data_IF_642832547122
#
_entry.id   IF_642832547122
#
_cell.length_a   1.000
_cell.length_b   1.000
_cell.length_c   1.000
_cell.angle_alpha   90.00
_cell.angle_beta   90.00
_cell.angle_gamma   90.00
#
_symmetry.space_group_name_H-M   'P 1'
#
loop_
_entity.id
_entity.type
_entity.pdbx_description
1 polymer ?
#
# COMPACT_ATOMS: atom_id res chain seq x y z
N UNK A 1 23.38 6.77 1.48
CA UNK A 1 22.06 5.93 1.69
C UNK A 1 21.71 5.83 3.34
N UNK A 2 20.44 5.89 3.51
CA UNK A 2 20.06 6.10 4.73
C UNK A 2 20.36 4.45 5.69
N UNK A 3 20.30 4.53 7.22
CA UNK A 3 21.13 3.70 8.10
C UNK A 3 19.92 3.44 9.43
N UNK A 4 18.83 2.83 9.54
CA UNK A 4 18.52 2.68 10.54
C UNK A 4 19.01 1.89 11.93
N UNK A 5 19.30 2.11 13.03
CA UNK A 5 19.97 1.29 14.23
C UNK A 5 18.97 1.89 14.83
N UNK A 6 18.50 0.26 15.37
CA UNK A 6 17.80 -0.13 16.50
C UNK A 6 18.61 -0.83 18.07
N UNK A 7 18.22 -0.20 19.58
CA UNK A 7 18.91 -0.68 20.15
C UNK A 7 17.49 -1.89 20.84
N UNK A 8 17.55 -3.21 20.24
CA UNK A 8 16.21 -3.83 21.18
C UNK A 8 16.23 -4.20 22.53
N UNK A 9 14.85 -5.01 22.39
CA UNK A 9 14.82 -5.38 24.10
C UNK A 9 14.36 -4.57 24.94
N UNK A 10 13.34 -2.83 24.08
CA UNK A 10 12.30 -2.32 25.09
C UNK A 10 11.27 -2.58 24.65
N UNK A 11 10.03 -2.88 25.69
CA UNK A 11 8.56 -2.35 25.53
C UNK A 11 8.20 -1.34 25.06
N UNK A 12 7.28 -1.39 24.20
CA UNK A 12 6.82 -0.15 23.32
C UNK A 12 5.50 0.39 24.37
N UNK A 13 5.66 1.79 24.67
CA UNK A 13 4.35 2.33 25.55
C UNK A 13 4.35 3.84 24.75
N UNK A 14 3.48 4.03 25.23
CA UNK A 14 2.45 5.15 24.61
C UNK A 14 1.22 5.17 23.49
N UNK A 15 1.34 6.59 22.45
CA UNK A 15 0.42 6.77 21.78
C UNK A 15 0.93 7.61 20.62
N UNK A 16 0.73 7.12 19.43
CA UNK A 16 1.09 7.60 17.93
C UNK A 16 -0.44 7.80 16.98
N UNK A 17 -0.39 8.83 16.13
CA UNK A 17 -1.41 8.87 15.18
C UNK A 17 -0.93 8.19 13.91
N UNK A 18 -2.04 7.53 13.31
CA UNK A 18 -1.61 6.67 12.16
C UNK A 18 -1.69 8.11 10.57
N UNK A 19 -0.63 7.60 9.88
CA UNK A 19 -0.54 8.38 8.78
C UNK A 19 -1.98 8.12 7.87
N UNK A 20 -1.94 9.33 6.49
CA UNK A 20 -3.06 8.58 5.36
C UNK A 20 -2.20 7.26 4.67
N UNK A 21 -3.30 6.77 4.33
CA UNK A 21 -2.82 5.49 3.49
C UNK A 21 -2.22 6.16 2.02
N UNK A 22 -0.92 5.53 2.01
CA UNK A 22 0.00 5.86 0.70
C UNK A 22 -1.01 4.95 -0.40
N UNK A 23 -1.23 4.00 -0.35
CA UNK A 23 -2.09 3.28 -1.19
C UNK A 23 -3.90 3.42 -1.67
N UNK A 24 -4.07 4.27 -1.05
CA UNK A 24 -5.08 5.48 -1.14
C UNK A 24 -5.15 6.68 -2.35
N UNK A 25 -4.26 7.43 -1.40
CA UNK A 25 -3.02 8.38 -1.99
C UNK A 25 -3.02 8.41 -3.55
N UNK A 26 -2.50 7.40 -3.46
CA UNK A 26 -1.69 7.20 -5.09
C UNK A 26 -2.93 7.19 -6.24
N UNK A 27 -3.83 6.12 -5.64
CA UNK A 27 -5.14 6.25 -6.97
C UNK A 27 -6.08 7.31 -7.38
N UNK A 28 -5.73 8.29 -5.91
CA UNK A 28 -6.62 9.63 -5.59
C UNK A 28 -5.76 10.46 -6.54
N UNK A 29 -4.99 10.78 -6.19
CA UNK A 29 -3.69 11.60 -7.16
C UNK A 29 -3.94 11.24 -8.57
N UNK A 30 -3.92 10.24 -9.08
CA UNK A 30 -4.13 9.87 -10.68
C UNK A 30 -5.80 10.50 -11.06
N UNK A 31 -6.58 10.24 -10.54
CA UNK A 31 -7.96 10.69 -10.23
C UNK A 31 -8.00 12.54 -10.53
N UNK A 32 -7.20 12.97 -10.05
CA UNK A 32 -7.03 14.37 -9.94
C UNK A 32 -7.15 15.17 -11.21
N UNK A 33 -6.40 14.24 -12.11
CA UNK A 33 -6.22 14.45 -13.63
C UNK A 33 -7.74 14.63 -14.47
N UNK A 34 -8.60 14.00 -13.86
CA UNK A 34 -10.08 14.05 -14.39
C UNK A 34 -10.70 15.31 -14.34
N UNK A 35 -10.99 16.47 -13.40
CA UNK A 35 -11.36 17.42 -12.79
C UNK A 35 -11.13 18.56 -14.02
N UNK A 36 -10.00 18.64 -14.37
CA UNK A 36 -9.76 19.95 -15.17
C UNK A 36 -9.73 21.00 -13.85
N UNK A 37 -9.51 20.89 -12.64
CA UNK A 37 -10.00 22.00 -11.83
C UNK A 37 -9.07 21.41 -10.73
N UNK A 38 -8.99 22.22 -9.88
CA UNK A 38 -8.39 22.27 -8.82
C UNK A 38 -8.65 21.17 -7.25
N UNK A 39 -7.78 20.31 -6.73
CA UNK A 39 -8.09 19.42 -5.80
C UNK A 39 -7.02 19.43 -4.79
N UNK A 40 -8.18 19.22 -3.53
CA UNK A 40 -7.35 19.09 -2.03
C UNK A 40 -7.14 18.01 -1.64
N UNK A 41 -5.82 16.99 -1.22
CA UNK A 41 -5.77 16.06 -1.17
C UNK A 41 -5.43 15.89 0.38
N UNK A 42 -6.24 15.79 1.42
CA UNK A 42 -6.59 16.80 2.66
C UNK A 42 -5.39 14.73 3.46
N UNK A 43 -4.67 15.29 4.34
CA UNK A 43 -3.78 13.79 5.01
C UNK A 43 -3.08 13.82 4.14
N UNK A 44 -2.56 13.93 3.70
CA UNK A 44 -1.59 13.36 2.40
C UNK A 44 -0.35 12.70 2.72
N UNK A 45 -0.11 11.51 2.48
CA UNK A 45 1.30 11.45 3.46
C UNK A 45 2.32 11.70 2.96
N UNK A 46 3.52 11.82 3.82
CA UNK A 46 4.87 12.36 2.70
C UNK A 46 5.72 11.18 2.70
N UNK A 47 5.60 10.47 1.36
CA UNK A 47 6.38 9.28 1.07
C UNK A 47 7.07 9.63 -0.44
N UNK A 48 7.58 8.98 -0.42
CA UNK A 48 8.79 8.60 -1.95
C UNK A 48 7.67 8.61 -3.05
N UNK A 49 6.94 7.30 -2.78
CA UNK A 49 5.67 6.87 -3.49
C UNK A 49 4.87 8.45 -4.30
N UNK A 50 4.43 9.32 -2.77
CA UNK A 50 3.63 10.18 -3.22
C UNK A 50 4.50 11.31 -4.11
N UNK A 51 5.64 11.61 -3.46
CA UNK A 51 6.68 12.54 -4.25
C UNK A 51 6.98 12.14 -5.55
N UNK A 52 6.76 11.03 -5.84
CA UNK A 52 7.03 10.06 -7.39
C UNK A 52 5.95 10.54 -8.18
N UNK A 53 4.42 10.60 -8.02
CA UNK A 53 3.15 10.56 -8.35
C UNK A 53 3.29 12.17 -8.48
N UNK A 54 3.61 13.34 -7.34
CA UNK A 54 3.64 14.10 -8.01
C UNK A 54 4.45 14.76 -8.88
N UNK A 55 5.67 14.23 -8.86
CA UNK A 55 6.51 14.88 -9.96
C UNK A 55 5.98 14.25 -11.30
N UNK A 56 5.11 13.10 -11.33
CA UNK A 56 4.49 12.72 -12.68
C UNK A 56 3.66 13.62 -13.11
N UNK A 57 2.20 14.17 -12.46
CA UNK A 57 1.38 15.06 -11.87
C UNK A 57 1.74 16.33 -12.50
N UNK A 58 3.82 17.06 -11.86
CA UNK A 58 4.40 18.41 -12.99
C UNK A 58 4.47 17.92 -14.32
N UNK A 59 4.98 16.59 -14.42
CA UNK A 59 5.44 16.21 -15.92
C UNK A 59 4.49 16.68 -16.95
N UNK A 60 3.48 15.93 -16.83
CA UNK A 60 2.03 16.26 -17.15
C UNK A 60 1.75 17.51 -17.99
N UNK A 61 2.46 18.32 -16.91
CA UNK A 61 1.72 20.00 -16.69
C UNK A 61 0.82 20.56 -16.01
N UNK A 62 0.49 19.74 -14.60
CA UNK A 62 -0.31 19.96 -13.57
C UNK A 62 0.41 21.40 -12.84
N UNK A 63 -0.26 22.15 -11.80
CA UNK A 63 0.68 22.21 -10.91
C UNK A 63 0.60 21.64 -9.12
N UNK A 64 1.44 21.08 -8.61
CA UNK A 64 1.55 20.67 -7.59
C UNK A 64 1.67 21.14 -6.15
N UNK A 65 1.24 21.84 -5.21
CA UNK A 65 1.81 22.11 -4.49
C UNK A 65 1.12 21.51 -2.67
N UNK A 66 2.57 21.71 -1.81
CA UNK A 66 2.00 20.98 -0.15
C UNK A 66 1.66 21.93 -0.19
N UNK A 67 0.47 21.96 1.27
CA UNK A 67 0.16 23.13 1.97
C UNK A 67 0.12 22.42 3.52
N UNK A 68 0.70 22.74 3.93
CA UNK A 68 1.23 21.73 5.50
C UNK A 68 0.83 19.99 5.27
N UNK A 69 0.37 18.74 5.68
CA UNK A 69 -0.19 17.51 5.18
C UNK A 69 -1.15 17.54 4.16
N UNK A 70 -1.47 18.49 3.66
CA UNK A 70 -2.30 18.50 2.62
C UNK A 70 -1.80 19.04 1.16
N UNK A 71 -2.45 17.96 -0.04
CA UNK A 71 -1.60 18.05 -1.27
C UNK A 71 -2.46 18.83 -2.54
N UNK A 72 -2.34 20.15 -3.03
CA UNK A 72 -3.14 20.80 -3.82
C UNK A 72 -2.54 20.18 -5.09
N UNK A 73 -3.43 19.88 -6.25
CA UNK A 73 -3.16 19.49 -7.36
C UNK A 73 -4.30 20.20 -8.14
N UNK A 74 -3.55 21.20 -9.42
CA UNK A 74 -4.35 21.75 -10.17
C UNK A 74 -3.99 21.12 -11.55
N UNK A 75 -4.99 20.93 -12.15
CA UNK A 75 -4.87 19.76 -13.50
C UNK A 75 -5.89 20.73 -15.14
N UNK A 76 -5.90 22.29 -14.26
CA UNK A 76 -6.46 23.04 -15.28
C UNK A 76 -5.34 22.72 -16.59
N UNK A 77 -3.77 23.16 -16.34
CA UNK A 77 -2.85 23.48 -17.25
C UNK A 77 -2.18 22.13 -17.31
N UNK A 78 -3.16 21.07 -17.62
CA UNK A 78 -2.67 19.55 -18.35
C UNK A 78 -2.05 19.95 -19.70
N UNK A 79 -0.97 19.48 -20.32
CA UNK A 79 -0.47 19.77 -21.57
C UNK A 79 -0.23 18.56 -21.97
N UNK A 80 0.43 17.57 -21.48
CA UNK A 80 1.14 16.14 -21.83
C UNK A 80 0.04 15.35 -21.57
N UNK A 81 0.35 14.00 -22.48
CA UNK A 81 -0.54 12.64 -21.87
C UNK A 81 0.57 11.44 -22.34
N UNK A 82 1.56 11.90 -22.08
CA UNK A 82 3.19 11.01 -22.28
C UNK A 82 3.89 10.92 -20.68
N UNK A 83 4.05 9.70 -20.38
CA UNK A 83 5.24 9.34 -19.02
C UNK A 83 6.17 8.87 -18.98
N UNK A 84 7.46 9.60 -19.27
CA UNK A 84 8.79 8.93 -19.62
C UNK A 84 8.87 7.86 -18.65
N UNK A 85 10.44 7.08 -19.44
CA UNK A 85 10.02 5.55 -18.31
C UNK A 85 11.47 6.03 -17.20
N UNK A 86 12.22 7.42 -17.17
CA UNK A 86 12.54 7.26 -16.24
C UNK A 86 11.71 7.68 -14.63
N UNK A 87 10.38 8.44 -15.17
CA UNK A 87 9.95 8.53 -14.07
C UNK A 87 8.32 7.15 -13.75
N UNK A 88 8.14 6.02 -14.59
CA UNK A 88 7.47 5.02 -14.64
C UNK A 88 8.15 4.07 -14.08
N UNK A 89 9.23 4.21 -13.73
CA UNK A 89 10.47 3.19 -12.89
C UNK A 89 10.46 3.67 -11.28
N UNK A 90 10.46 4.73 -11.48
CA UNK A 90 10.03 5.32 -9.80
C UNK A 90 9.52 4.38 -9.17
N UNK A 91 7.84 4.05 -9.53
CA UNK A 91 7.04 3.83 -8.96
C UNK A 91 6.13 2.82 -9.96
N UNK A 92 5.96 1.55 -8.89
CA UNK A 92 5.16 0.74 -9.76
C UNK A 92 3.98 0.72 -9.78
N UNK A 93 3.35 1.49 -9.04
CA UNK A 93 2.01 2.19 -9.27
C UNK A 93 1.68 3.04 -10.21
N UNK A 94 2.45 3.45 -10.79
CA UNK A 94 2.55 4.36 -12.27
C UNK A 94 1.67 3.98 -12.95
N UNK A 95 1.56 2.91 -13.41
CA UNK A 95 0.44 2.44 -14.39
C UNK A 95 -1.17 3.16 -14.00
N UNK A 96 -1.34 3.11 -12.68
CA UNK A 96 -2.90 3.76 -12.67
C UNK A 96 -3.16 5.05 -13.59
N UNK A 97 -1.97 5.64 -13.78
CA UNK A 97 -2.08 7.17 -14.49
C UNK A 97 -3.43 6.90 -15.88
N UNK A 98 -2.67 5.44 -16.50
CA UNK A 98 -3.22 5.13 -17.71
C UNK A 98 -4.33 5.64 -17.97
N UNK A 99 -5.46 5.27 -16.71
CA UNK A 99 -6.72 5.40 -17.21
C UNK A 99 -7.24 6.66 -16.68
N UNK A 100 -6.78 7.32 -16.37
CA UNK A 100 -6.99 8.68 -16.07
C UNK A 100 -6.73 9.50 -17.13
N UNK A 101 -5.54 9.53 -17.66
CA UNK A 101 -5.04 9.85 -18.93
C UNK A 101 -5.64 9.80 -20.46
N UNK A 102 -6.34 8.58 -20.49
CA UNK A 102 -6.77 7.90 -21.53
C UNK A 102 -8.56 8.78 -21.23
N UNK A 103 -8.73 8.76 -20.11
CA UNK A 103 -9.98 9.15 -19.97
C UNK A 103 -10.11 11.33 -20.27
N UNK A 104 -9.24 11.43 -19.80
CA UNK A 104 -8.74 12.70 -19.93
C UNK A 104 -8.57 13.45 -21.70
N UNK A 105 -7.66 12.60 -22.24
CA UNK A 105 -7.11 13.19 -23.25
C UNK A 105 -7.24 12.27 -24.26
N UNK A 106 -8.19 11.19 -24.50
CA UNK A 106 -8.41 10.60 -24.95
C UNK A 106 -6.97 9.70 -26.06
N UNK A 107 -6.02 9.82 -25.35
CA UNK A 107 -4.61 9.26 -25.83
C UNK A 107 -3.73 8.97 -24.66
N UNK A 108 -2.76 8.23 -24.00
CA UNK A 108 -2.18 8.24 -23.30
C UNK A 108 -0.68 7.38 -24.24
N UNK A 109 0.38 7.76 -23.95
CA UNK A 109 1.65 6.86 -24.31
C UNK A 109 2.65 7.07 -22.76
N UNK A 110 3.18 5.58 -22.00
CA UNK A 110 3.87 5.46 -20.94
C UNK A 110 4.29 3.74 -21.38
N UNK A 111 5.98 4.64 -20.83
CA UNK A 111 6.91 3.36 -20.73
C UNK A 111 6.51 2.44 -19.54
N UNK A 112 6.81 0.92 -19.81
CA UNK A 112 6.59 0.30 -18.97
C UNK A 112 6.47 0.37 -17.95
N UNK A 113 5.72 0.10 -16.68
CA UNK A 113 6.54 0.55 -15.09
C UNK A 113 7.25 -0.64 -14.98
N UNK A 114 8.52 0.05 -13.57
CA UNK A 114 9.89 -0.55 -13.35
C UNK A 114 9.55 -2.13 -12.61
N UNK A 115 10.46 -2.98 -12.88
CA UNK A 115 10.25 -3.89 -12.12
C UNK A 115 10.03 -3.87 -10.58
N UNK A 116 9.19 -5.17 -10.04
CA UNK A 116 8.88 -5.57 -8.97
C UNK A 116 9.82 -6.58 -8.57
N UNK A 117 10.09 -6.27 -7.22
CA UNK A 117 11.40 -6.98 -6.43
C UNK A 117 10.74 -8.55 -5.67
N UNK A 118 9.32 -8.03 -5.78
CA UNK A 118 8.48 -9.35 -5.62
C UNK A 118 8.05 -10.32 -6.93
N UNK A 119 9.07 -10.98 -7.97
CA UNK A 119 8.64 -11.11 -8.96
C UNK A 119 7.76 -10.35 -10.17
N UNK A 120 7.39 -11.06 -11.41
CA UNK A 120 6.56 -10.50 -12.10
C UNK A 120 5.00 -9.88 -11.71
N UNK A 121 4.68 -8.77 -11.91
CA UNK A 121 3.54 -8.41 -12.10
C UNK A 121 3.32 -7.56 -13.51
N UNK A 122 2.55 -8.62 -14.30
CA UNK A 122 1.84 -8.14 -15.52
C UNK A 122 0.89 -7.25 -15.33
N UNK A 123 0.98 -6.34 -16.71
CA UNK A 123 -0.05 -5.47 -16.27
C UNK A 123 -1.14 -6.02 -17.27
N UNK A 124 -1.22 -7.01 -17.39
CA UNK A 124 -2.78 -7.27 -18.91
C UNK A 124 -4.10 -7.14 -18.12
N UNK A 125 -4.31 -6.94 -17.16
CA UNK A 125 -5.61 -7.17 -15.93
C UNK A 125 -5.88 -5.64 -16.84
N UNK A 126 -4.92 -4.24 -16.38
CA UNK A 126 -5.25 -3.20 -16.40
C UNK A 126 -5.35 -2.84 -18.34
N UNK A 127 -4.45 -3.77 -19.48
CA UNK A 127 -4.88 -3.82 -20.33
C UNK A 127 -5.52 -4.11 -21.08
N UNK A 128 -6.24 -5.28 -20.52
CA UNK A 128 -7.68 -5.60 -20.61
C UNK A 128 -9.27 -5.24 -20.42
N UNK A 129 -8.88 -4.44 -19.46
CA UNK A 129 -10.54 -3.70 -18.49
C UNK A 129 -10.05 -2.47 -19.77
N UNK A 130 -9.20 -1.58 -19.97
CA UNK A 130 -9.21 -0.78 -20.84
C UNK A 130 -9.39 -1.02 -22.45
N UNK A 131 -9.23 -2.49 -22.59
CA UNK A 131 -9.54 -2.14 -24.46
C UNK A 131 -10.86 -2.93 -24.37
N UNK A 132 -11.30 -3.34 -23.73
CA UNK A 132 -13.17 -3.57 -23.23
C UNK A 132 -13.39 -2.10 -23.26
N UNK A 133 -13.37 -0.86 -22.58
CA UNK A 133 -14.05 0.21 -22.93
C UNK A 133 -13.65 1.24 -24.33
N UNK A 134 -13.01 0.41 -25.41
CA UNK A 134 -12.71 0.62 -26.55
C UNK A 134 -11.33 0.93 -26.75
N UNK A 135 -10.53 1.03 -26.22
CA UNK A 135 -9.20 1.56 -26.19
C UNK A 135 -8.19 0.74 -27.29
N UNK A 136 -7.75 1.37 -28.26
CA UNK A 136 -6.22 0.74 -28.76
C UNK A 136 -5.62 0.89 -28.46
N UNK A 137 -4.35 -0.33 -28.13
CA UNK A 137 -3.36 -0.88 -27.09
C UNK A 137 -2.49 -1.34 -28.25
N UNK A 138 -1.23 -0.35 -28.46
CA UNK A 138 -0.62 -0.93 -28.98
C UNK A 138 1.07 -1.06 -27.94
N UNK A 139 1.76 -2.23 -28.07
CA UNK A 139 3.01 -1.80 -27.82
C UNK A 139 4.17 -2.14 -28.68
N UNK A 140 4.53 -1.48 -28.42
CA UNK A 140 6.44 -1.22 -29.75
C UNK A 140 7.82 -0.90 -28.71
N UNK A 141 8.24 -1.85 -28.54
CA UNK A 141 10.04 -1.64 -27.82
C UNK A 141 10.04 -1.51 -26.53
N UNK A 142 9.00 -2.05 -25.63
CA UNK A 142 8.80 -1.33 -24.20
C UNK A 142 8.23 0.08 -23.63
N UNK A 143 6.90 0.36 -25.06
CA UNK A 143 6.23 1.82 -24.91
C UNK A 143 4.93 1.10 -25.11
N UNK A 144 4.22 1.50 -24.21
CA UNK A 144 2.55 1.55 -24.46
C UNK A 144 1.75 2.79 -25.24
N UNK A 145 1.27 2.37 -26.40
CA UNK A 145 0.39 3.55 -26.74
C UNK A 145 -1.23 3.44 -26.79
N UNK A 146 -1.74 4.11 -26.29
CA UNK A 146 -3.08 3.78 -25.67
C UNK A 146 -3.86 4.88 -26.75
N UNK A 147 -4.95 4.50 -27.30
CA UNK A 147 -6.01 5.47 -27.80
C UNK A 147 -7.04 4.89 -28.11
N UNK A 148 -8.34 6.22 -27.50
CA UNK A 148 -9.73 5.83 -27.44
C UNK A 148 -10.39 7.10 -27.73
N UNK A 149 -10.57 7.36 -29.23
CA UNK A 149 -11.61 8.39 -29.32
C UNK A 149 -12.52 8.60 -28.85
N UNK A 150 -13.65 7.25 -28.40
CA UNK A 150 -14.31 7.31 -26.93
C UNK A 150 -14.70 6.23 -26.54
N UNK A 151 -14.48 6.39 -25.21
CA UNK A 151 -14.10 5.61 -24.31
C UNK A 151 -15.85 5.13 -24.28
N UNK A 152 -16.19 3.49 -23.96
CA UNK A 152 -17.79 3.19 -24.14
C UNK A 152 -17.98 2.19 -22.84
N UNK A 153 -18.91 2.66 -22.03
CA UNK A 153 -19.30 1.78 -20.82
C UNK A 153 -19.56 0.59 -21.49
N UNK A 154 -19.13 -0.87 -20.44
CA UNK A 154 -19.35 -2.15 -20.72
C UNK A 154 -19.44 -2.96 -19.74
N UNK A 155 -19.42 -4.08 -20.04
CA UNK A 155 -19.08 -4.96 -18.58
C UNK A 155 -17.61 -5.37 -18.73
N UNK A 156 -16.37 -5.61 -17.41
CA UNK A 156 -15.86 -5.83 -17.69
C UNK A 156 -15.51 -6.41 -16.44
N UNK A 157 -14.95 -8.31 -16.81
CA UNK A 157 -14.84 -9.12 -15.64
C UNK A 157 -13.46 -9.56 -15.79
N UNK A 158 -12.84 -9.18 -14.64
CA UNK A 158 -11.52 -9.55 -13.81
C UNK A 158 -11.34 -10.87 -13.46
N UNK A 159 -10.44 -11.54 -14.22
CA UNK A 159 -10.05 -12.88 -14.01
C UNK A 159 -9.83 -13.06 -12.46
N UNK A 160 -9.09 -12.42 -11.64
CA UNK A 160 -8.77 -12.20 -10.10
C UNK A 160 -9.15 -10.94 -9.90
N UNK A 161 -9.34 -10.59 -8.55
CA UNK A 161 -9.29 -9.11 -7.87
C UNK A 161 -8.20 -8.63 -8.01
N UNK A 162 -7.96 -7.11 -8.53
CA UNK A 162 -6.67 -6.71 -8.79
C UNK A 162 -7.03 -5.37 -8.15
N UNK A 163 -6.16 -5.04 -7.14
CA UNK A 163 -6.47 -3.43 -6.60
C UNK A 163 -6.19 -2.67 -8.15
N UNK A 164 -5.09 -2.52 -8.87
CA UNK A 164 -4.49 -1.40 -9.90
C UNK A 164 -5.43 -1.33 -10.85
N UNK A 165 -5.92 -2.76 -11.70
CA UNK A 165 -6.51 -2.66 -12.55
C UNK A 165 -8.09 -2.73 -12.34
N UNK A 166 -8.75 -2.82 -11.12
CA UNK A 166 -10.03 -1.96 -10.82
C UNK A 166 -9.67 -0.26 -10.43
N UNK A 167 -8.83 0.17 -9.55
CA UNK A 167 -8.32 1.66 -10.11
C UNK A 167 -8.48 2.22 -11.26
N UNK A 168 -7.98 1.42 -12.45
CA UNK A 168 -7.50 1.91 -13.69
C UNK A 168 -8.48 1.98 -14.31
N UNK A 169 -9.59 1.01 -14.25
CA UNK A 169 -11.08 0.89 -15.27
C UNK A 169 -12.00 1.82 -14.35
N UNK A 170 -11.93 2.33 -13.18
CA UNK A 170 -12.79 3.01 -12.83
C UNK A 170 -12.68 4.41 -13.00
N UNK A 171 -11.13 5.05 -12.99
CA UNK A 171 -10.76 6.11 -13.52
C UNK A 171 -10.88 6.46 -15.11
N UNK A 172 -10.77 5.32 -15.94
CA UNK A 172 -11.19 5.17 -17.08
C UNK A 172 -12.49 5.66 -17.44
N UNK A 173 -13.30 4.53 -17.05
CA UNK A 173 -14.85 4.37 -16.75
C UNK A 173 -15.64 5.49 -16.38
N UNK A 174 -14.86 6.75 -15.95
CA UNK A 174 -15.07 8.17 -15.65
C UNK A 174 -15.27 8.71 -16.88
N UNK A 175 -14.58 8.66 -18.12
CA UNK A 175 -14.78 9.51 -19.03
C UNK A 175 -15.37 8.68 -20.25
N UNK A 176 -16.22 7.33 -19.77
CA UNK A 176 -17.00 6.68 -20.61
C UNK A 176 -18.24 6.79 -21.32
N UNK A 177 -18.77 6.54 -22.38
CA UNK A 177 -20.08 6.84 -22.72
C UNK A 177 -21.12 5.84 -22.20
N UNK A 178 -22.07 5.86 -21.31
CA UNK A 178 -22.98 4.82 -20.87
C UNK A 178 -22.09 4.31 -19.94
N UNK A 179 -22.80 2.92 -18.97
CA UNK A 179 -22.69 2.46 -17.71
C UNK A 179 -20.88 1.48 -17.65
N UNK A 180 -20.30 1.64 -17.44
CA UNK A 180 -19.07 0.36 -16.94
C UNK A 180 -19.60 -0.51 -16.13
N UNK A 181 -19.83 -1.38 -15.76
CA UNK A 181 -19.97 -2.49 -14.63
C UNK A 181 -18.37 -3.56 -14.60
N UNK A 182 -17.84 -3.18 -13.31
CA UNK A 182 -16.69 -4.23 -13.45
C UNK A 182 -17.14 -5.16 -12.45
N UNK A 183 -16.75 -6.47 -12.95
CA UNK A 183 -16.92 -7.95 -11.85
C UNK A 183 -15.88 -8.04 -11.87
N UNK A 184 -15.84 -9.09 -10.49
CA UNK A 184 -14.47 -9.61 -9.56
C UNK A 184 -13.60 -8.42 -9.05
N UNK A 185 -14.47 -6.98 -8.86
CA UNK A 185 -13.45 -5.94 -8.62
C UNK A 185 -12.59 -6.74 -7.23
N UNK A 186 -11.40 -5.51 -7.11
CA UNK A 186 -10.95 -5.67 -5.63
C UNK A 186 -12.13 -5.08 -4.65
N UNK A 187 -12.04 -5.65 -3.34
CA UNK A 187 -13.03 -5.04 -2.34
C UNK A 187 -11.83 -3.85 -1.33
N UNK A 188 -10.87 -3.50 -1.11
CA UNK A 188 -9.99 -3.02 -0.44
C UNK A 188 -10.39 -1.79 -0.04
N UNK A 189 -10.18 -1.23 1.01
CA UNK A 189 -11.00 -0.26 1.46
C UNK A 189 -10.04 1.35 0.67
N UNK A 190 -8.99 0.75 0.18
CA UNK A 190 -8.83 2.13 -0.18
C UNK A 190 -9.09 2.20 -2.07
N UNK A 191 -9.91 1.21 -2.39
CA UNK A 191 -11.10 1.56 -3.58
C UNK A 191 -12.25 2.27 -3.35
N UNK A 192 -12.77 1.54 -2.23
CA UNK A 192 -14.31 2.32 -1.55
C UNK A 192 -13.45 3.98 -1.30
N UNK A 193 -12.41 4.20 -1.03
CA UNK A 193 -12.11 6.05 -0.76
C UNK A 193 -12.01 6.60 -2.15
N UNK A 194 -11.49 5.87 -3.28
CA UNK A 194 -11.35 6.44 -4.53
C UNK A 194 -12.58 6.37 -5.10
N UNK A 195 -13.84 5.16 -4.77
CA UNK A 195 -15.31 6.00 -5.00
C UNK A 195 -15.69 7.41 -4.09
N UNK A 196 -15.31 7.51 -3.12
CA UNK A 196 -15.74 8.49 -2.40
C UNK A 196 -15.41 9.70 -2.98
N UNK A 197 -13.90 9.70 -2.80
CA UNK A 197 -12.95 11.26 -3.84
C UNK A 197 -13.91 11.41 -5.41
N UNK A 198 -14.44 10.07 -6.41
CA UNK A 198 -14.67 10.18 -7.67
C UNK A 198 -16.24 10.43 -7.76
N UNK A 199 -17.03 10.43 -6.77
CA UNK A 199 -18.52 10.69 -6.29
C UNK A 199 -18.26 12.10 -5.58
N UNK A 200 -17.38 13.04 -5.05
CA UNK A 200 -17.03 14.33 -4.27
C UNK A 200 -16.64 14.92 -5.64
N UNK A 201 -16.21 14.44 -6.60
CA UNK A 201 -15.69 14.93 -8.02
C UNK A 201 -16.83 15.59 -9.01
N UNK A 202 -17.99 14.43 -8.64
CA UNK A 202 -19.46 14.55 -9.05
C UNK A 202 -19.70 13.46 -9.93
N UNK A 203 -19.13 12.34 -10.73
CA UNK A 203 -18.73 10.72 -10.80
C UNK A 203 -19.93 10.13 -10.51
N UNK A 204 -20.79 9.36 -10.86
CA UNK A 204 -21.42 8.33 -10.38
C UNK A 204 -21.01 6.84 -10.07
N UNK A 205 -20.19 6.65 -8.59
CA UNK A 205 -19.61 5.23 -8.70
C UNK A 205 -20.31 4.81 -7.72
N UNK A 206 -20.42 3.56 -7.38
CA UNK A 206 -21.26 2.96 -6.74
C UNK A 206 -20.25 1.64 -6.65
N UNK A 207 -20.73 0.78 -5.41
CA UNK A 207 -20.35 -0.74 -4.85
C UNK A 207 -19.06 -0.91 -4.55
N UNK A 208 -18.22 0.02 -4.55
CA UNK A 208 -17.02 -0.37 -3.96
C UNK A 208 -17.02 -1.05 -2.16
N UNK A 209 -16.04 -1.48 -2.30
CA UNK A 209 -16.20 -2.77 -0.92
C UNK A 209 -16.88 -3.98 -1.31
N UNK A 210 -17.38 -3.67 -2.26
CA UNK A 210 -18.32 -5.46 -2.86
C UNK A 210 -17.29 -5.38 -4.11
N UNK A 211 -17.86 -6.70 -4.58
CA UNK A 211 -17.18 -7.50 -5.96
C UNK A 211 -17.47 -6.83 -7.35
N UNK A 212 -18.73 -5.75 -7.30
CA UNK A 212 -19.10 -5.15 -8.73
C UNK A 212 -19.18 -3.72 -8.07
N UNK A 213 -18.56 -3.32 -9.05
CA UNK A 213 -18.63 -1.81 -9.27
C UNK A 213 -19.26 -1.14 -10.40
N UNK A 214 -19.99 -0.45 -10.06
CA UNK A 214 -20.38 0.28 -11.69
C UNK A 214 -20.62 1.99 -10.87
N UNK A 215 -19.82 1.97 -12.48
CA UNK A 215 -19.49 3.58 -13.08
C UNK A 215 -20.54 3.88 -14.01
N UNK A 216 -21.38 4.86 -13.80
CA UNK A 216 -21.93 5.64 -14.56
C UNK A 216 -21.69 6.89 -15.45
N UNK A 217 -22.17 7.64 -16.33
CA UNK A 217 -22.03 8.53 -17.19
C UNK A 217 -22.43 9.77 -15.74
N UNK A 218 -21.25 10.92 -15.41
CA UNK A 218 -21.47 11.62 -14.30
C UNK A 218 -22.28 13.31 -15.41
N UNK A 219 -21.83 13.93 -14.62
CA UNK A 219 -21.71 15.85 -14.91
C UNK A 219 -20.28 15.99 -15.24
N UNK A 220 -20.36 17.33 -15.77
CA UNK A 220 -18.64 17.32 -15.95
C UNK A 220 -18.10 17.36 -13.96
N UNK A 221 -16.95 16.74 -14.45
CA UNK A 221 -16.02 16.68 -13.48
C UNK A 221 -15.78 17.90 -12.69
N UNK A 222 -15.45 18.07 -11.49
CA UNK A 222 -15.03 19.03 -10.83
C UNK A 222 -13.68 18.84 -9.74
N UNK A 223 -13.10 20.08 -9.21
CA UNK A 223 -12.22 19.64 -7.85
C UNK A 223 -13.21 19.55 -6.78
N UNK A 224 -12.41 18.97 -6.30
CA UNK A 224 -13.05 19.04 -4.67
C UNK A 224 -11.74 18.70 -3.12
N UNK A 225 -12.47 18.80 -2.03
CA UNK A 225 -11.37 18.61 -1.08
C UNK A 225 -11.82 16.80 -0.82
N UNK A 226 -10.84 16.07 -0.33
CA UNK A 226 -11.12 14.66 0.17
C UNK A 226 -9.65 14.56 1.22
N UNK A 227 -10.32 14.12 2.33
CA UNK A 227 -9.24 13.27 3.11
C UNK A 227 -9.27 11.97 3.05
N UNK A 228 -7.71 11.49 2.66
CA UNK A 228 -7.11 10.34 2.55
C UNK A 228 -7.80 9.41 4.12
N UNK A 229 -7.82 8.34 3.56
CA UNK A 229 -8.19 7.41 5.02
C UNK A 229 -7.03 7.06 5.83
N UNK A 230 -6.61 6.10 6.66
CA UNK A 230 -5.64 6.45 7.58
C UNK A 230 -4.90 5.22 7.02
N UNK A 231 -3.69 4.49 7.34
CA UNK A 231 -3.42 3.55 6.63
C UNK A 231 -2.95 2.81 7.42
N UNK A 232 -3.58 1.74 7.07
CA UNK A 232 -4.20 0.07 7.82
C UNK A 232 -3.01 -0.31 7.62
N UNK A 233 -2.07 -0.79 6.61
CA UNK A 233 -0.78 -1.57 6.70
C UNK A 233 0.51 -1.05 7.50
N UNK A 234 0.02 0.50 7.70
CA UNK A 234 0.92 1.53 8.77
C UNK A 234 0.36 0.74 10.16
N UNK A 235 -0.40 0.73 10.11
CA UNK A 235 -1.57 1.04 11.48
C UNK A 235 -1.08 -0.60 11.70
N UNK A 236 -1.07 -1.92 11.29
CA UNK A 236 -0.47 -3.07 11.54
C UNK A 236 0.81 -3.45 11.62
N UNK A 237 1.43 -2.43 11.28
CA UNK A 237 3.14 -2.61 11.73
C UNK A 237 3.36 -1.84 12.81
N UNK A 238 2.50 -1.33 13.43
CA UNK A 238 3.07 -0.52 14.66
C UNK A 238 2.38 -1.85 15.81
N UNK A 239 1.27 -2.62 15.44
CA UNK A 239 0.62 -3.02 16.55
C UNK A 239 1.48 -4.24 16.31
N UNK A 240 2.10 -4.99 15.56
CA UNK A 240 3.36 -6.08 15.25
C UNK A 240 4.50 -5.53 16.16
N UNK A 241 5.27 -4.74 15.80
CA UNK A 241 5.98 -3.92 16.72
C UNK A 241 5.86 -4.21 18.07
N UNK A 242 4.75 -3.90 18.40
CA UNK A 242 4.31 -3.73 20.40
C UNK A 242 4.18 -4.94 20.11
N UNK A 243 3.33 -6.01 19.60
CA UNK A 243 3.21 -7.42 19.57
C UNK A 243 4.80 -8.64 19.60
N UNK A 244 5.74 -7.66 19.11
CA UNK A 244 7.39 -8.44 18.87
C UNK A 244 7.66 -7.73 20.19
N UNK A 245 7.76 -6.32 20.25
CA UNK A 245 9.09 -6.11 21.66
C UNK A 245 8.01 -6.20 23.20
N UNK A 246 6.60 -6.61 22.68
CA UNK A 246 6.09 -6.09 24.36
C UNK A 246 5.78 -4.67 24.46
N UNK A 247 4.57 -4.86 25.39
CA UNK A 247 4.15 -3.15 25.72
C UNK A 247 2.74 -3.00 25.61
N UNK A 248 2.04 -1.70 25.41
CA UNK A 248 0.92 -1.05 25.45
C UNK A 248 1.12 0.29 24.84
N UNK A 249 0.30 0.21 23.62
CA UNK A 249 0.63 1.28 22.53
C UNK A 249 -0.90 1.59 22.37
N UNK A 250 -1.61 2.94 22.08
CA UNK A 250 -2.50 3.06 21.20
C UNK A 250 -2.16 4.14 19.92
N UNK A 251 -2.76 3.35 19.00
CA UNK A 251 -2.98 3.53 17.87
C UNK A 251 -4.50 4.96 17.46
N UNK A 252 -3.78 5.90 17.22
CA UNK A 252 -4.80 7.18 16.95
C UNK A 252 -5.40 6.94 15.02
N UNK A 253 -6.34 7.46 14.69
CA UNK A 253 -6.73 7.94 13.11
C UNK A 253 -6.73 6.24 12.63
N UNK A 254 -7.41 5.71 13.49
CA UNK A 254 -7.51 4.45 13.03
C UNK A 254 -8.98 3.54 12.41
N UNK A 255 -9.00 2.84 11.55
CA UNK A 255 -10.29 2.23 11.51
C UNK A 255 -10.25 0.63 11.37
N UNK A 256 -10.45 0.18 12.96
CA UNK A 256 -10.59 -0.88 13.00
C UNK A 256 -10.68 -2.28 12.35
N UNK A 257 -12.12 -1.69 11.87
CA UNK A 257 -12.92 -2.91 10.18
C UNK A 257 -12.13 -3.39 9.51
N UNK A 258 -11.04 -2.76 8.84
CA UNK A 258 -10.29 -2.73 7.93
C UNK A 258 -9.17 -3.59 8.30
N UNK A 259 -8.75 -4.28 9.72
CA UNK A 259 -7.90 -4.82 10.16
C UNK A 259 -8.25 -5.76 11.38
N UNK A 260 -9.33 -6.55 10.50
CA UNK A 260 -10.31 -7.76 11.59
C UNK A 260 -9.17 -8.97 11.38
N UNK A 261 -8.64 -9.18 9.90
CA UNK A 261 -8.04 -10.48 9.84
C UNK A 261 -6.58 -10.04 10.99
N UNK A 262 -5.92 -8.91 10.72
CA UNK A 262 -4.66 -8.73 11.73
C UNK A 262 -4.92 -8.88 13.02
N UNK A 263 -6.09 -8.31 13.44
CA UNK A 263 -5.92 -7.89 15.23
C UNK A 263 -6.73 -9.44 15.24
N UNK A 264 -7.70 -10.25 14.17
CA UNK A 264 -7.94 -11.67 14.72
C UNK A 264 -6.27 -12.28 15.42
N UNK A 265 -5.34 -12.54 14.21
CA UNK A 265 -4.34 -13.33 14.23
C UNK A 265 -3.41 -12.65 15.74
N UNK A 266 -3.41 -11.09 15.86
CA UNK A 266 -2.99 -10.76 17.15
C UNK A 266 -3.31 -10.99 18.49
N UNK A 267 -4.92 -11.33 18.48
CA UNK A 267 -5.10 -11.81 19.28
C UNK A 267 -5.17 -13.71 19.51
N UNK A 268 -5.25 -14.19 18.52
CA UNK A 268 -4.84 -15.55 18.53
C UNK A 268 -3.65 -16.05 19.42
N UNK A 269 -1.95 -14.97 18.59
CA UNK A 269 -0.74 -15.02 19.09
C UNK A 269 -0.78 -14.55 20.48
N UNK A 270 -1.83 -14.10 21.49
CA UNK A 270 -2.08 -13.91 22.58
C UNK A 270 -2.28 -12.11 23.08
N UNK A 271 -1.95 -11.55 22.15
CA UNK A 271 -2.38 -10.00 22.62
C UNK A 271 -3.24 -9.62 23.02
N UNK A 272 -3.83 -9.00 23.79
CA UNK A 272 -5.29 -8.44 24.02
C UNK A 272 -5.01 -6.86 22.83
N UNK A 273 -6.33 -6.89 21.78
CA UNK A 273 -6.66 -5.87 21.52
C UNK A 273 -8.12 -5.10 21.79
N UNK A 274 -8.24 -3.89 21.90
CA UNK A 274 -8.82 -3.68 22.29
C UNK A 274 -9.54 -2.16 21.14
N UNK A 275 -10.49 -2.01 20.42
CA UNK A 275 -11.03 -1.17 19.66
C UNK A 275 -11.85 -0.15 19.89
N UNK A 276 -11.58 0.62 18.79
CA UNK A 276 -12.68 2.35 19.34
C UNK A 276 -12.68 2.50 18.31
N UNK A 277 -13.49 3.90 18.24
CA UNK A 277 -14.26 4.28 16.73
C UNK A 277 -13.23 4.70 16.37
N UNK A 278 -11.98 5.37 16.51
CA UNK A 278 -11.23 6.33 16.07
C UNK A 278 -9.42 5.81 16.76
N UNK A 279 -9.32 4.18 17.62
CA UNK A 279 -8.51 4.36 17.87
C UNK A 279 -8.34 2.67 17.96
N UNK A 280 -7.03 1.94 18.17
CA UNK A 280 -6.85 0.52 18.39
C UNK A 280 -5.74 0.43 19.47
N UNK A 281 -5.81 -0.43 20.03
CA UNK A 281 -4.83 -0.14 21.65
C UNK A 281 -4.72 -2.14 21.82
N UNK A 282 -3.15 -2.42 21.87
CA UNK A 282 -2.74 -3.36 21.80
C UNK A 282 -2.04 -3.30 23.19
N UNK A 283 -2.33 -4.65 23.87
CA UNK A 283 -1.33 -4.70 25.16
C UNK A 283 -0.03 -6.20 25.44
N UNK A 284 0.40 -6.56 25.09
CA UNK A 284 1.16 -7.84 25.16
C UNK A 284 2.17 -7.79 26.63
N UNK A 285 1.75 -8.70 27.68
CA UNK A 285 2.18 -9.23 28.43
C UNK A 285 3.04 -10.23 28.72
N UNK A 286 2.19 -11.80 28.03
CA UNK A 286 3.45 -12.54 27.87
C UNK A 286 3.96 -13.04 26.72
N UNK A 287 4.32 -14.01 27.05
CA UNK A 287 5.47 -14.05 25.64
C UNK A 287 4.20 -15.03 24.39
N UNK A 288 4.26 -14.41 22.66
CA UNK A 288 3.29 -14.61 22.18
C UNK A 288 3.23 -16.53 21.84
N UNK A 289 2.50 -16.41 21.06
CA UNK A 289 2.37 -17.83 20.47
C UNK A 289 1.96 -18.54 19.10
N UNK A 290 1.89 -19.32 18.78
CA UNK A 290 1.79 -19.86 17.30
C UNK A 290 0.38 -19.55 16.85
N UNK A 291 -0.10 -19.58 16.11
CA UNK A 291 -0.96 -18.88 15.63
C UNK A 291 -1.57 -20.28 14.02
N UNK A 292 -2.97 -20.43 13.92
CA UNK A 292 -3.15 -21.35 12.92
C UNK A 292 -2.49 -20.90 11.66
N UNK A 293 -2.49 -22.19 10.67
CA UNK A 293 -1.33 -21.50 9.63
C UNK A 293 -2.39 -20.03 8.62
N UNK A 294 -1.59 -18.78 8.36
CA UNK A 294 -1.70 -17.50 8.00
C UNK A 294 -1.67 -17.53 6.63
N UNK A 295 -2.73 -17.78 5.73
CA UNK A 295 -2.58 -17.71 4.59
C UNK A 295 -2.98 -16.18 3.82
N UNK A 296 -1.75 -15.45 2.87
CA UNK A 296 -2.83 -14.16 2.14
C UNK A 296 -3.45 -14.34 1.49
N UNK A 297 -4.69 -13.65 1.24
CA UNK A 297 -5.64 -13.64 0.51
C UNK A 297 -6.32 -11.84 -0.19
N UNK A 298 -7.45 -11.83 -1.09
CA UNK A 298 -7.63 -10.64 -1.42
C UNK A 298 -8.72 -10.34 -0.16
N UNK A 299 -8.96 -8.57 0.00
CA UNK A 299 -9.15 -8.66 0.92
C UNK A 299 -10.86 -8.58 1.21
N UNK A 300 -11.55 -9.16 2.51
CA UNK A 300 -11.13 -8.71 3.58
C UNK A 300 -10.01 -9.96 4.87
N UNK A 301 -9.91 -10.63 3.64
CA UNK A 301 -8.30 -11.94 4.02
C UNK A 301 -7.29 -10.91 4.62
N UNK A 302 -6.35 -12.31 5.16
CA UNK A 302 -5.08 -11.63 5.39
C UNK A 302 -3.94 -10.73 4.77
N UNK A 303 -4.01 -9.75 4.53
CA UNK A 303 -3.16 -8.81 3.70
C UNK A 303 -1.65 -9.15 3.51
N UNK A 304 -1.18 -9.26 2.03
CA UNK A 304 0.06 -9.95 1.83
C UNK A 304 0.74 -8.81 2.28
N UNK A 305 0.54 -7.37 2.22
CA UNK A 305 1.62 -6.49 2.76
C UNK A 305 1.86 -6.61 3.80
N UNK A 306 1.10 -7.35 5.37
CA UNK A 306 0.84 -7.66 6.41
C UNK A 306 1.46 -8.58 6.67
N UNK A 307 1.91 -9.74 5.57
CA UNK A 307 3.04 -11.33 5.95
C UNK A 307 4.09 -10.95 6.50
N UNK A 308 4.82 -10.15 5.99
CA UNK A 308 6.71 -10.14 6.30
C UNK A 308 6.79 -9.55 8.16
N UNK A 309 5.57 -8.40 8.07
CA UNK A 309 5.75 -7.71 9.35
C UNK A 309 5.08 -8.71 10.51
N UNK A 310 3.82 -9.39 10.01
CA UNK A 310 3.38 -10.17 11.19
C UNK A 310 4.18 -11.98 11.47
N UNK A 311 4.89 -12.10 10.21
CA UNK A 311 6.19 -13.22 10.52
C UNK A 311 6.77 -12.53 11.53
N UNK A 312 7.67 -11.60 10.87
CA UNK A 312 8.46 -10.78 12.19
C UNK A 312 7.90 -10.78 13.61
N UNK A 313 6.71 -10.56 13.59
CA UNK A 313 6.02 -10.28 15.52
C UNK A 313 6.52 -11.98 15.76
N UNK A 314 6.20 -12.95 15.47
CA UNK A 314 5.91 -14.12 15.49
C UNK A 314 7.52 -14.77 15.68
N UNK A 315 8.70 -14.28 15.23
CA UNK A 315 9.81 -15.14 15.63
C UNK A 315 10.26 -15.81 17.09
N UNK A 316 9.52 -15.16 17.91
CA UNK A 316 10.07 -15.39 19.23
C UNK A 316 8.67 -16.10 20.40
N UNK A 317 7.82 -16.41 19.04
CA UNK A 317 6.47 -17.08 19.71
C UNK A 317 6.66 -18.63 19.97
N UNK A 318 5.81 -18.96 21.35
CA UNK A 318 5.60 -20.31 21.37
C UNK A 318 5.55 -21.69 20.11
N UNK A 319 6.13 -22.31 20.20
CA UNK A 319 5.13 -23.10 18.37
C UNK A 319 5.74 -22.79 16.94
N UNK A 320 4.99 -23.25 16.64
CA UNK A 320 5.35 -23.06 15.18
C UNK A 320 4.06 -22.50 14.12
N UNK A 321 4.18 -21.90 13.47
CA UNK A 321 3.60 -21.04 12.34
C UNK A 321 3.29 -21.33 11.04
N UNK A 322 2.65 -21.45 9.96
CA UNK A 322 3.14 -21.56 8.73
C UNK A 322 2.36 -20.46 7.79
N UNK A 323 3.02 -20.02 6.87
CA UNK A 323 2.40 -18.84 6.33
C UNK A 323 2.38 -19.21 4.63
N UNK A 324 1.21 -18.77 4.05
CA UNK A 324 1.34 -19.35 2.71
C UNK A 324 0.69 -17.95 1.86
N UNK A 325 2.15 -17.87 0.61
CA UNK A 325 1.72 -16.50 0.04
C UNK A 325 0.88 -16.64 -1.28
N UNK A 326 -0.33 -16.23 -1.45
CA UNK A 326 -0.73 -16.24 -2.51
C UNK A 326 -1.18 -15.32 -3.41
N UNK A 327 -0.54 -14.26 -2.91
CA UNK A 327 -0.77 -13.22 -4.02
C UNK A 327 0.87 -12.68 -5.04
N UNK A 328 1.79 -12.73 -4.02
CA UNK A 328 2.90 -12.71 -4.78
C UNK A 328 4.27 -14.27 -4.61
N UNK A 329 5.21 -14.13 -5.85
CA UNK A 329 5.76 -14.96 -6.49
C UNK A 329 7.16 -14.77 -5.42
N UNK A 330 7.30 -13.72 -4.85
CA UNK A 330 8.87 -13.51 -3.91
C UNK A 330 9.03 -12.59 -2.85
N UNK A 331 7.87 -13.58 -2.48
CA UNK A 331 7.80 -12.10 -1.12
C UNK A 331 8.24 -12.60 0.44
N UNK A 332 9.16 -13.75 0.52
CA UNK A 332 9.94 -14.14 1.44
C UNK A 332 11.49 -13.64 0.92
N UNK A 333 11.93 -12.63 0.53
CA UNK A 333 13.24 -11.85 0.17
C UNK A 333 13.97 -11.33 1.44
N UNK A 334 13.28 -11.35 2.73
CA UNK A 334 13.71 -10.63 4.06
C UNK A 334 13.72 -11.73 5.11
N UNK A 335 13.58 -13.08 4.16
CA UNK A 335 13.74 -14.21 5.18
C UNK A 335 15.59 -14.46 5.62
N UNK A 336 15.85 -14.35 4.51
CA UNK A 336 17.62 -14.37 4.71
C UNK A 336 18.43 -13.44 5.96
N UNK A 337 17.62 -12.84 5.99
CA UNK A 337 18.02 -11.38 6.49
C UNK A 337 17.72 -11.54 8.24
N UNK A 338 16.38 -11.78 8.20
CA UNK A 338 15.77 -12.36 9.52
C UNK A 338 16.63 -13.64 10.29
N UNK A 339 16.76 -14.99 9.23
CA UNK A 339 17.85 -15.68 9.61
C UNK A 339 19.30 -15.57 10.21
N UNK A 340 19.59 -14.34 9.42
CA UNK A 340 20.60 -13.87 9.91
C UNK A 340 20.63 -12.65 11.98
N UNK A 341 19.53 -12.83 12.01
CA UNK A 341 19.27 -12.67 13.25
C UNK A 341 19.17 -13.63 14.41
N UNK A 342 19.01 -15.11 13.83
CA UNK A 342 18.65 -16.10 14.61
C UNK A 342 17.22 -16.88 14.45
N UNK A 343 16.34 -16.26 13.40
CA UNK A 343 15.34 -16.86 13.44
C UNK A 343 15.48 -17.80 12.64
N UNK A 344 14.19 -19.14 13.18
CA UNK A 344 14.55 -20.27 12.16
C UNK A 344 13.04 -20.48 11.52
N UNK A 345 13.37 -19.89 9.94
CA UNK A 345 12.52 -20.08 8.80
C UNK A 345 13.05 -20.94 7.86
N UNK A 346 11.76 -21.49 7.77
CA UNK A 346 12.73 -22.68 6.59
C UNK A 346 11.21 -22.53 5.31
N UNK A 347 11.90 -21.66 3.84
CA UNK A 347 10.86 -21.51 2.84
C UNK A 347 11.22 -22.58 1.55
N UNK A 348 10.22 -22.62 0.87
CA UNK A 348 9.77 -23.23 -0.11
C UNK A 348 8.87 -22.98 -0.89
N UNK A 349 8.85 -22.65 -2.05
CA UNK A 349 8.10 -21.75 -3.13
C UNK A 349 7.50 -20.75 -2.08
N UNK A 350 5.87 -20.93 -2.25
CA UNK A 350 5.01 -19.85 -1.59
C UNK A 350 4.76 -20.42 -0.09
N UNK A 351 5.55 -21.17 0.44
CA UNK A 351 5.46 -21.75 1.83
C UNK A 351 6.69 -20.91 2.54
N UNK A 352 6.48 -20.23 3.75
CA UNK A 352 7.30 -20.50 5.26
C UNK A 352 7.02 -21.15 6.75
N UNK A 353 7.56 -22.17 7.10
CA UNK A 353 7.56 -22.57 8.25
C UNK A 353 8.54 -21.80 9.73
N UNK A 354 7.68 -20.76 10.14
CA UNK A 354 8.75 -20.47 11.42
C UNK A 354 8.20 -20.91 12.91
N UNK A 355 9.39 -21.14 13.45
CA UNK A 355 10.01 -22.21 14.72
C UNK A 355 9.86 -21.01 15.61
N UNK A 356 9.36 -20.49 16.31
CA UNK A 356 9.85 -19.72 17.34
C UNK A 356 10.59 -20.09 17.92
N UNK A 357 11.51 -18.84 17.92
CA UNK A 357 13.15 -19.00 18.89
C UNK A 357 13.27 -18.04 20.45
N UNK A 358 14.02 -18.80 21.07
CA UNK A 358 14.07 -17.94 22.74
C UNK A 358 14.47 -16.50 22.43
N UNK A 359 15.22 -16.42 21.74
CA UNK A 359 16.17 -15.29 21.43
C UNK A 359 16.42 -14.80 19.99
N UNK A 360 16.25 -13.67 19.92
CA UNK A 360 16.80 -12.88 18.41
C UNK A 360 18.06 -12.09 18.87
N UNK A 361 18.89 -12.13 18.55
CA UNK A 361 20.37 -11.25 17.96
C UNK A 361 20.54 -9.88 17.24
N UNK A 362 20.47 -8.79 17.61
CA UNK A 362 21.24 -7.88 16.74
C UNK A 362 21.96 -8.23 15.48
N UNK A 363 22.18 -7.57 14.57
CA UNK A 363 22.56 -8.00 13.02
C UNK A 363 22.92 -6.77 12.33
N UNK A 364 23.79 -6.63 11.43
CA UNK A 364 23.55 -5.86 10.26
C UNK A 364 22.87 -6.62 9.02
N UNK A 365 21.36 -6.02 8.78
CA UNK A 365 20.44 -6.34 7.54
C UNK A 365 20.44 -5.63 6.50
N UNK A 366 19.85 -5.74 5.35
CA UNK A 366 19.58 -5.14 4.16
C UNK A 366 18.16 -5.42 3.87
N UNK A 367 17.13 -3.79 4.06
CA UNK A 367 15.80 -3.68 3.39
C UNK A 367 16.10 -4.15 2.03
N UNK A 368 15.20 -5.31 1.28
CA UNK A 368 15.10 -5.40 -0.32
C UNK A 368 14.10 -4.68 -0.41
N UNK A 369 13.06 -4.52 0.54
CA UNK A 369 11.70 -4.22 -0.20
C UNK A 369 11.29 -3.59 0.79
N UNK A 370 9.86 -2.76 0.60
CA UNK A 370 9.31 -1.80 1.11
C UNK A 370 8.69 -2.16 3.21
N UNK A 371 8.21 -3.46 2.65
CA UNK A 371 7.42 -4.50 3.70
C UNK A 371 8.53 -5.53 4.28
N UNK A 372 9.30 -5.88 3.78
CA UNK A 372 10.64 -6.50 4.19
C UNK A 372 11.45 -5.72 4.71
N UNK A 373 11.83 -4.41 4.63
CA UNK A 373 12.40 -3.24 5.61
C UNK A 373 11.59 -3.32 6.73
N UNK A 374 10.64 -3.06 7.12
CA UNK A 374 9.73 -2.80 8.31
C UNK A 374 9.51 -3.83 9.22
N UNK A 375 9.57 -5.56 8.39
CA UNK A 375 9.81 -6.86 9.00
C UNK A 375 11.32 -6.66 9.89
N UNK A 376 12.18 -6.57 9.30
CA UNK A 376 13.31 -6.04 9.72
C UNK A 376 13.65 -4.88 10.70
N UNK A 377 12.73 -4.04 10.92
CA UNK A 377 12.63 -2.95 12.15
C UNK A 377 12.05 -3.63 13.47
N UNK A 378 10.65 -4.41 12.85
CA UNK A 378 9.87 -4.82 13.73
C UNK A 378 10.57 -6.16 14.48
N UNK A 379 11.73 -6.84 13.86
CA UNK A 379 12.10 -7.81 14.42
C UNK A 379 13.56 -7.65 15.48
N UNK A 380 13.99 -6.12 14.71
CA UNK A 380 15.42 -5.40 15.62
C UNK A 380 14.79 -4.94 16.92
N UNK A 381 13.64 -4.25 16.99
CA UNK A 381 13.25 -3.98 18.13
C UNK A 381 13.05 -5.12 19.31
N UNK A 382 12.82 -6.09 18.96
CA UNK A 382 12.73 -7.42 19.74
C UNK A 382 13.74 -8.02 20.34
N UNK A 383 14.91 -7.83 19.27
CA UNK A 383 16.37 -8.78 19.19
C UNK A 383 17.31 -8.00 20.60
N UNK A 384 18.30 -8.77 20.80
CA UNK A 384 19.01 -8.73 21.76
C UNK A 384 19.81 -8.04 21.15
N UNK A 385 20.93 -6.41 21.46
CA UNK A 385 21.64 -6.00 21.15
C UNK A 385 21.27 -4.41 20.24
N UNK A 386 22.31 -4.37 18.89
CA UNK A 386 22.15 -3.32 18.06
C UNK A 386 21.81 -4.10 17.01
N UNK A 387 20.45 -3.34 16.12
CA UNK A 387 20.35 -4.27 14.60
C UNK A 387 20.47 -3.21 14.01
N UNK A 388 21.45 -2.88 12.54
CA UNK A 388 21.28 -1.98 11.76
C UNK A 388 21.00 -2.52 10.52
N UNK A 389 19.50 -1.35 10.24
CA UNK A 389 19.16 -1.68 9.00
C UNK A 389 19.49 -0.74 7.67
N UNK A 390 19.81 -1.61 6.70
CA UNK A 390 20.50 -0.72 5.19
C UNK A 390 19.46 -0.59 4.42
N UNK A 391 19.42 0.34 3.44
CA UNK A 391 18.21 0.35 2.33
C UNK A 391 17.10 1.26 2.78
N UNK A 392 17.39 1.94 3.75
CA UNK A 392 16.56 2.54 4.44
C UNK A 392 14.73 3.06 2.71
N UNK A 393 15.72 3.88 1.90
CA UNK A 393 14.88 4.74 0.99
C UNK A 393 13.96 3.49 0.40
N UNK A 394 13.78 2.23 0.72
CA UNK A 394 12.58 1.33 0.82
C UNK A 394 11.74 1.11 1.79
N UNK A 395 11.78 1.69 2.97
CA UNK A 395 10.80 1.45 4.05
C UNK A 395 10.10 3.38 3.70
N UNK A 396 11.04 4.71 3.34
CA UNK A 396 10.26 5.92 3.01
C UNK A 396 9.40 5.62 1.86
N UNK A 397 9.27 4.84 1.09
CA UNK A 397 8.23 4.56 -0.13
C UNK A 397 6.74 4.19 0.95
N UNK A 398 6.84 4.19 1.82
CA UNK A 398 5.11 3.88 2.63
C UNK A 398 5.49 4.19 4.29
N UNK A 399 6.22 4.80 4.69
CA UNK A 399 6.25 4.78 6.26
C UNK A 399 6.92 6.33 6.17
N UNK A 400 5.95 6.88 6.71
CA UNK A 400 6.91 8.69 7.24
C UNK A 400 7.07 8.51 8.57
N UNK A 401 8.24 9.33 8.58
CA UNK A 401 8.99 9.27 9.74
C UNK A 401 9.04 8.03 10.69
N UNK A 402 9.06 6.73 9.99
CA UNK A 402 8.80 5.17 11.04
C UNK A 402 9.73 5.16 12.23
N UNK A 403 11.11 5.77 12.51
CA UNK A 403 11.77 5.93 13.56
C UNK A 403 11.53 7.26 14.79
N UNK A 404 10.84 8.34 14.08
CA UNK A 404 10.39 9.06 15.17
C UNK A 404 8.86 8.48 15.56
N UNK A 405 7.86 8.17 15.08
CA UNK A 405 7.11 7.37 15.32
C UNK A 405 7.32 6.26 16.67
N UNK A 406 8.13 5.07 16.37
CA UNK A 406 8.37 4.48 17.20
C UNK A 406 9.08 5.17 18.69
N UNK A 407 10.23 6.13 18.31
CA UNK A 407 11.00 6.90 19.59
C UNK A 407 9.66 7.45 20.31
N UNK A 408 8.68 7.90 19.87
CA UNK A 408 7.64 8.34 20.54
C UNK A 408 6.93 7.25 21.05
N UNK A 409 7.05 6.45 20.77
CA UNK A 409 6.59 4.96 21.40
C UNK A 409 7.45 4.20 22.87
N UNK A 410 8.72 4.40 22.70
CA UNK A 410 9.43 4.68 23.55
C UNK A 410 10.86 3.77 23.15
N UNK A 411 10.87 3.35 21.78
CA UNK A 411 11.70 2.71 21.04
C UNK A 411 13.25 3.76 21.13
N UNK A 412 14.66 2.66 21.50
CA UNK A 412 15.89 3.55 21.12
C UNK A 412 15.98 3.08 19.63
N UNK A 413 15.66 4.21 18.99
CA UNK A 413 16.21 4.20 17.40
C UNK A 413 16.24 5.32 16.64
N UNK A 414 17.50 5.10 15.78
CA UNK A 414 17.99 6.51 15.15
C UNK A 414 17.94 5.81 13.65
N UNK A 415 18.29 7.61 12.85
CA UNK A 415 18.32 7.21 11.34
C UNK A 415 19.18 8.05 10.84
N UNK A 416 20.15 8.15 10.35
CA UNK A 416 21.47 8.47 9.72
C UNK A 416 21.36 8.37 7.92
N UNK A 417 21.24 9.52 7.70
CA UNK A 417 21.22 9.69 6.49
C UNK A 417 22.68 9.49 5.27
#
# INVERSE_FOLDING_TARGET
>A
MGIITIQGGTPLRGETVIQGAKNSALPILAASLLSGDVCRIEGCPHLSDVDSAADILQYLGCTVVWEDDDLLVDSRTLTRCDIPQSLMRRMRSSVIFLGAILARCSWAELSYPGGCELGPRPIDLHLSALRALGADISDAGGTLRCRAAHLRGCQIVLATPSVGATENAMLAACGAEGDTVICNAAREPEIADLQEFLCAMGAQVRGAGGSVITVSPGRALHGCAHRVIPDRIVTATYLCAAAAAGGDITLRNTEHRQLAAVTTALRQAGCRVDCGADYIRLTRTEPLRAVPPVQTTPYPGFPTDCQAIFMAALLQSRGTTVFVENIFQSRYRHVPELIRMGADIRTEGRVAVVCGVERLHGAEVVATDLRGGAALVTAGLAAEGITTVQGVGHIHRGYEELPAHLRALGAHITEEN
#
